data_IF_893304872701
#
_entry.id   IF_893304872701
#
_cell.length_a   1.000
_cell.length_b   1.000
_cell.length_c   1.000
_cell.angle_alpha   90.00
_cell.angle_beta   90.00
_cell.angle_gamma   90.00
#
_symmetry.space_group_name_H-M   'P 1'
#
loop_
_entity.id
_entity.type
_entity.pdbx_description
1 polymer ?
#
# COMPACT_ATOMS: atom_id res chain seq x y z
N UNK A 1 11.89 12.61 50.59
CA UNK A 1 12.59 11.87 49.55
C UNK A 1 12.40 12.51 48.51
N UNK A 2 13.18 13.49 48.14
CA UNK A 2 12.54 13.94 46.63
C UNK A 2 13.08 12.91 45.38
N UNK A 3 11.87 12.26 44.50
CA UNK A 3 12.35 11.33 43.33
C UNK A 3 12.24 12.55 42.23
N UNK A 4 13.64 12.56 42.09
CA UNK A 4 14.44 13.38 41.08
C UNK A 4 13.95 12.52 39.78
N UNK A 5 12.65 12.89 39.19
CA UNK A 5 11.98 12.27 37.72
C UNK A 5 13.12 12.37 37.10
N UNK A 6 13.46 10.82 36.96
CA UNK A 6 14.27 10.87 35.69
C UNK A 6 13.75 11.16 34.16
N UNK A 7 14.68 12.01 33.51
CA UNK A 7 13.93 12.82 31.90
C UNK A 7 14.37 11.50 30.90
N UNK A 8 13.58 10.80 30.30
CA UNK A 8 13.91 9.73 29.20
C UNK A 8 13.66 10.90 28.01
N UNK A 9 14.60 10.27 27.08
CA UNK A 9 14.47 11.07 25.91
C UNK A 9 14.22 10.10 24.44
N UNK A 10 13.10 10.54 24.11
CA UNK A 10 12.32 9.99 22.93
C UNK A 10 12.74 10.62 21.84
N UNK A 11 13.22 9.87 20.57
CA UNK A 11 13.39 10.39 19.02
C UNK A 11 12.52 9.41 18.17
N UNK A 12 12.17 10.79 17.01
CA UNK A 12 11.31 10.06 16.40
C UNK A 12 11.78 10.72 15.22
N UNK A 13 12.00 9.95 13.94
CA UNK A 13 11.76 10.07 12.72
C UNK A 13 11.08 9.97 11.78
N UNK A 14 11.34 10.89 10.65
CA UNK A 14 10.00 11.30 9.52
C UNK A 14 11.37 11.12 7.89
N UNK A 15 10.91 9.79 7.34
CA UNK A 15 11.26 10.12 6.25
C UNK A 15 10.90 11.15 4.51
N UNK A 16 11.63 11.55 4.13
CA UNK A 16 11.16 12.89 2.90
C UNK A 16 10.67 11.83 1.92
N UNK A 17 9.55 12.85 1.30
CA UNK A 17 8.43 11.94 0.47
C UNK A 17 9.06 11.78 -0.82
N UNK A 18 10.74 12.42 -0.87
CA UNK A 18 11.46 11.84 -1.93
C UNK A 18 11.89 10.18 -1.85
N UNK A 19 12.27 10.12 -0.27
CA UNK A 19 13.41 9.05 0.04
C UNK A 19 12.52 7.24 -0.68
N UNK A 20 12.93 6.46 -1.55
CA UNK A 20 12.79 5.65 -2.13
C UNK A 20 11.66 5.02 -1.62
N UNK A 21 11.84 4.53 -0.35
CA UNK A 21 10.99 3.67 0.59
C UNK A 21 9.34 4.00 0.55
N UNK A 22 9.53 5.49 1.24
CA UNK A 22 8.32 6.60 1.22
C UNK A 22 7.61 6.70 -0.15
N UNK A 23 8.41 6.78 -1.61
CA UNK A 23 7.96 6.83 -2.87
C UNK A 23 7.31 5.56 -3.58
N UNK A 24 8.07 4.38 -2.77
CA UNK A 24 7.46 3.00 -3.43
C UNK A 24 5.99 2.90 -2.78
N UNK A 25 5.92 3.15 -1.42
CA UNK A 25 4.61 3.31 -0.25
C UNK A 25 3.64 4.06 -0.77
N UNK A 26 3.96 5.48 -1.52
CA UNK A 26 3.14 6.39 -2.30
C UNK A 26 2.55 5.87 -3.54
N UNK A 27 3.40 4.85 -3.60
CA UNK A 27 3.18 4.38 -5.54
C UNK A 27 2.07 3.00 -5.28
N UNK A 28 2.62 2.40 -4.23
CA UNK A 28 1.36 1.66 -3.60
C UNK A 28 -0.04 1.95 -3.13
N UNK A 29 -0.37 3.25 -2.72
CA UNK A 29 -1.24 3.55 -2.35
C UNK A 29 -1.93 3.87 -3.44
N UNK A 30 -1.36 4.90 -4.34
CA UNK A 30 -1.80 5.50 -5.53
C UNK A 30 -2.55 4.13 -6.60
N UNK A 31 -1.38 2.99 -6.73
CA UNK A 31 -1.92 1.93 -7.32
C UNK A 31 -3.06 1.25 -7.01
N UNK A 32 -3.29 1.08 -5.55
CA UNK A 32 -4.73 0.69 -4.75
C UNK A 32 -5.90 1.83 -5.12
N UNK A 33 -5.86 3.15 -4.80
CA UNK A 33 -6.86 3.97 -5.00
C UNK A 33 -7.37 3.78 -6.63
N UNK A 34 -6.42 3.57 -7.24
CA UNK A 34 -6.99 3.87 -8.93
C UNK A 34 -7.44 2.48 -9.05
N UNK A 35 -7.01 1.18 -8.33
CA UNK A 35 -7.57 -0.16 -8.66
C UNK A 35 -9.35 -0.18 -8.08
N UNK A 36 -8.83 0.38 -7.14
CA UNK A 36 -10.49 0.44 -6.32
C UNK A 36 -11.12 1.33 -6.92
N UNK A 37 -11.00 2.37 -7.86
CA UNK A 37 -11.96 3.33 -8.82
C UNK A 37 -12.24 2.53 -9.99
N UNK A 38 -11.43 1.59 -10.28
CA UNK A 38 -11.74 0.14 -11.50
C UNK A 38 -12.68 -0.48 -11.12
N UNK A 39 -13.04 -1.03 -9.72
CA UNK A 39 -13.45 -1.99 -9.00
C UNK A 39 -13.31 -2.04 -7.99
N UNK A 40 -14.68 -1.17 -7.36
CA UNK A 40 -14.93 -1.06 -6.14
C UNK A 40 -14.16 -1.69 -4.58
N UNK A 41 -14.89 -3.51 -5.27
CA UNK A 41 -14.56 -4.06 -4.53
C UNK A 41 -13.58 -5.09 -4.77
N UNK A 42 -12.35 -4.70 -5.25
CA UNK A 42 -10.84 -5.48 -6.23
C UNK A 42 -10.43 -6.03 -4.34
N UNK A 43 -9.93 -7.20 -4.50
CA UNK A 43 -9.00 -7.37 -3.44
C UNK A 43 -7.62 -6.87 -4.26
N UNK A 44 -7.08 -6.21 -2.87
CA UNK A 44 -5.71 -5.44 -3.44
C UNK A 44 -4.80 -6.15 -2.52
N UNK A 45 -3.71 -6.59 -3.14
CA UNK A 45 -2.36 -6.54 -2.10
C UNK A 45 -1.29 -6.36 -3.34
N UNK A 46 -0.86 -5.23 -3.28
CA UNK A 46 -0.28 -4.35 -4.48
C UNK A 46 1.14 -4.06 -3.33
N UNK A 47 2.43 -4.58 -4.06
CA UNK A 47 3.76 -3.88 -3.81
C UNK A 47 4.79 -3.18 -4.83
N UNK A 48 5.42 -2.18 -4.19
CA UNK A 48 6.52 -1.55 -5.30
C UNK A 48 7.78 -1.79 -4.92
N UNK A 49 8.83 -2.09 -5.95
CA UNK A 49 9.97 -2.28 -5.30
C UNK A 49 10.47 -1.20 -6.26
N UNK A 50 11.35 -0.25 -5.80
CA UNK A 50 12.31 0.21 -6.77
C UNK A 50 13.78 -0.71 -7.22
N UNK A 51 14.34 -0.75 -7.95
CA UNK A 51 15.65 -1.34 -8.30
C UNK A 51 16.54 -0.35 -9.33
N UNK A 52 17.75 -0.72 -9.56
CA UNK A 52 18.71 -0.20 -10.52
C UNK A 52 19.58 -1.39 -11.33
N UNK A 53 19.02 -1.76 -13.04
CA UNK A 53 19.45 -2.30 -13.39
C UNK A 53 21.07 -2.53 -14.22
N UNK A 54 22.05 -2.84 -13.39
CA UNK A 54 23.32 -2.02 -13.76
C UNK A 54 23.24 -2.28 -14.99
N UNK A 55 23.26 -3.39 -15.63
CA UNK A 55 23.57 -4.13 -17.02
C UNK A 55 22.82 -3.35 -18.10
N UNK A 56 21.94 -2.58 -17.90
CA UNK A 56 21.26 -1.68 -19.09
C UNK A 56 21.30 -0.26 -18.51
N UNK A 57 22.28 0.11 -17.21
CA UNK A 57 22.11 1.45 -16.81
C UNK A 57 20.32 2.02 -16.65
N UNK A 58 19.81 1.34 -15.85
CA UNK A 58 18.36 1.96 -16.35
C UNK A 58 17.57 1.61 -14.79
N UNK A 59 16.86 2.37 -13.94
CA UNK A 59 15.95 2.45 -12.81
C UNK A 59 14.94 1.60 -13.32
N UNK A 60 14.21 0.28 -12.55
CA UNK A 60 13.25 0.01 -12.27
C UNK A 60 12.43 0.01 -11.25
N UNK A 61 11.18 0.16 -11.40
CA UNK A 61 10.15 0.08 -10.76
C UNK A 61 9.42 -1.38 -10.79
N UNK A 62 9.09 -2.17 -10.13
CA UNK A 62 8.71 -3.47 -10.36
C UNK A 62 7.55 -3.29 -9.41
N UNK A 63 5.90 -3.72 -9.88
CA UNK A 63 4.71 -3.65 -9.22
C UNK A 63 4.36 -5.17 -9.11
N UNK A 64 4.18 -5.56 -8.15
CA UNK A 64 4.14 -7.28 -7.58
C UNK A 64 2.85 -7.28 -6.63
N UNK A 65 2.65 -8.53 -6.76
CA UNK A 65 1.67 -9.12 -5.92
C UNK A 65 0.62 -9.92 -6.11
N UNK A 66 -0.74 -9.23 -5.27
CA UNK A 66 -2.20 -10.62 -6.05
C UNK A 66 -3.22 -9.63 -5.87
N UNK A 67 -3.61 -9.48 -7.16
CA UNK A 67 -5.60 -8.63 -6.87
C UNK A 67 -6.34 -9.78 -7.75
N UNK A 68 -7.48 -8.54 -7.50
CA UNK A 68 -8.48 -9.34 -7.88
C UNK A 68 -8.66 -9.61 -9.98
N UNK A 69 -8.88 -10.86 -10.41
CA UNK A 69 -8.41 -11.13 -11.73
C UNK A 69 -9.49 -10.05 -12.63
N UNK A 70 -10.69 -9.36 -12.06
CA UNK A 70 -11.41 -8.20 -12.70
C UNK A 70 -10.57 -7.19 -13.01
N UNK A 71 -9.80 -6.79 -12.44
CA UNK A 71 -9.06 -5.47 -12.76
C UNK A 71 -8.03 -6.01 -14.10
N UNK A 72 -7.86 -7.20 -14.06
CA UNK A 72 -7.20 -6.98 -15.40
C UNK A 72 -7.78 -6.90 -16.74
N UNK A 73 -9.67 -7.58 -16.45
CA UNK A 73 -10.02 -6.86 -17.69
C UNK A 73 -10.66 -5.70 -17.63
N UNK A 74 -10.61 -4.87 -16.19
CA UNK A 74 -11.25 -3.65 -16.07
C UNK A 74 -10.19 -2.23 -16.86
N UNK A 75 -9.18 -3.03 -17.25
CA UNK A 75 -7.70 -2.02 -17.86
C UNK A 75 -6.68 -1.67 -17.06
N UNK A 76 -6.76 -2.11 -15.51
CA UNK A 76 -5.71 -2.00 -14.94
C UNK A 76 -4.26 -1.56 -15.75
N UNK A 77 -3.33 -2.53 -16.39
CA UNK A 77 -2.37 -2.16 -17.28
C UNK A 77 -1.98 -0.82 -17.81
N UNK A 78 -3.58 -0.57 -18.86
CA UNK A 78 -3.69 0.36 -19.50
C UNK A 78 -3.47 1.52 -17.89
N UNK A 79 -4.37 1.84 -17.34
CA UNK A 79 -4.42 2.79 -16.13
C UNK A 79 -3.03 2.86 -15.25
N UNK A 80 -2.44 1.91 -15.37
CA UNK A 80 -0.82 1.96 -14.80
C UNK A 80 0.02 3.05 -15.96
N UNK A 81 -0.43 2.21 -16.93
CA UNK A 81 0.71 2.99 -18.14
C UNK A 81 -0.04 4.79 -18.82
N UNK A 82 -1.11 4.93 -18.23
CA UNK A 82 -1.83 6.22 -18.76
C UNK A 82 -1.87 7.28 -17.77
N UNK A 83 -1.87 6.49 -16.42
CA UNK A 83 -2.05 7.60 -15.52
C UNK A 83 -0.72 7.39 -14.53
N UNK A 84 -0.36 6.58 -14.15
CA UNK A 84 0.67 6.28 -12.99
C UNK A 84 2.06 6.75 -13.21
N UNK A 85 2.42 6.41 -14.47
CA UNK A 85 3.68 6.39 -14.94
C UNK A 85 3.82 7.89 -15.28
N UNK A 86 2.78 8.59 -15.71
CA UNK A 86 2.92 10.15 -15.71
C UNK A 86 3.00 10.55 -14.94
N UNK A 87 2.09 10.13 -14.17
CA UNK A 87 1.99 11.48 -13.11
C UNK A 87 3.38 11.26 -12.10
N UNK A 88 4.37 10.23 -11.82
CA UNK A 88 5.25 9.66 -11.70
C UNK A 88 6.53 10.31 -12.12
N UNK A 89 6.72 10.65 -13.80
CA UNK A 89 7.43 11.69 -14.30
C UNK A 89 7.61 12.85 -13.96
N UNK A 90 6.26 13.23 -14.00
CA UNK A 90 5.82 15.20 -13.95
C UNK A 90 6.02 15.00 -11.93
N UNK A 91 6.25 14.45 -11.83
CA UNK A 91 6.98 14.86 -9.77
C UNK A 91 7.89 14.34 -9.24
N UNK A 92 8.67 13.28 -10.41
CA UNK A 92 9.76 12.97 -9.91
C UNK A 92 11.19 12.98 -11.09
N UNK A 93 10.43 13.48 -12.35
CA UNK A 93 11.69 13.44 -13.48
C UNK A 93 13.10 13.70 -13.31
N UNK A 94 13.77 14.89 -12.17
CA UNK A 94 14.55 15.30 -12.29
C UNK A 94 15.75 13.77 -11.44
N UNK A 95 14.97 13.38 -10.49
CA UNK A 95 15.24 12.18 -9.66
C UNK A 95 15.19 10.85 -10.49
N UNK A 96 14.60 10.54 -11.89
CA UNK A 96 14.50 9.38 -12.19
C UNK A 96 15.29 9.15 -13.47
N UNK A 97 15.66 9.85 -14.12
CA UNK A 97 16.45 9.83 -15.73
C UNK A 97 15.51 9.61 -16.56
N UNK A 98 14.68 9.85 -16.92
CA UNK A 98 13.35 9.92 -17.51
C UNK A 98 13.41 8.76 -18.55
N UNK A 99 14.73 8.88 -19.48
CA UNK A 99 13.87 7.72 -20.60
C UNK A 99 14.57 6.36 -19.81
N UNK A 100 15.40 6.36 -19.18
CA UNK A 100 15.73 5.05 -18.21
C UNK A 100 15.22 4.96 -17.05
N UNK A 101 13.97 4.98 -17.07
CA UNK A 101 12.95 4.68 -16.14
C UNK A 101 12.06 3.42 -16.36
N UNK A 102 11.52 2.09 -16.40
CA UNK A 102 10.96 1.14 -16.72
C UNK A 102 10.08 0.54 -14.95
N UNK A 103 8.76 0.59 -15.82
CA UNK A 103 7.52 0.03 -14.95
C UNK A 103 7.70 -1.64 -15.29
N UNK A 104 7.38 -2.48 -14.77
CA UNK A 104 7.51 -4.01 -14.58
C UNK A 104 6.04 -4.17 -13.75
N UNK A 105 5.28 -4.25 -14.69
CA UNK A 105 3.99 -5.02 -14.12
C UNK A 105 3.51 -6.31 -14.19
N UNK A 106 4.48 -6.80 -14.85
CA UNK A 106 4.70 -8.40 -14.90
C UNK A 106 4.61 -9.69 -14.12
N UNK A 107 4.68 -8.88 -12.73
CA UNK A 107 4.78 -9.64 -11.34
C UNK A 107 3.48 -9.47 -10.74
N UNK A 108 2.68 -8.56 -11.22
CA UNK A 108 1.14 -8.69 -10.72
C UNK A 108 0.43 -9.97 -11.22
N UNK A 109 -0.80 -10.27 -10.19
CA UNK A 109 -0.90 -11.70 -10.62
C UNK A 109 -2.52 -11.21 -9.87
N UNK A 110 -3.38 -12.11 -10.39
CA UNK A 110 -4.48 -12.90 -9.93
C UNK A 110 -4.65 -13.04 -8.52
N UNK A 111 -4.75 -12.95 -7.67
CA UNK A 111 -5.10 -13.58 -6.38
C UNK A 111 -5.83 -14.89 -6.54
N UNK A 112 -5.27 -16.06 -5.51
CA UNK A 112 -5.76 -17.00 -5.50
C UNK A 112 -6.99 -17.34 -4.96
N UNK A 113 -8.21 -18.52 -5.81
CA UNK A 113 -9.05 -18.24 -5.53
C UNK A 113 -9.68 -19.12 -4.08
N UNK A 114 -8.72 -19.23 -3.86
CA UNK A 114 -9.18 -19.76 -2.30
C UNK A 114 -8.81 -18.29 -0.79
N UNK A 115 -7.58 -17.82 -1.26
CA UNK A 115 -7.18 -16.27 -0.46
C UNK A 115 -9.13 -15.82 -0.69
N UNK A 116 -9.09 -15.36 -2.02
CA UNK A 116 -10.37 -14.76 -2.95
C UNK A 116 -11.57 -15.07 -1.55
N UNK A 117 -11.88 -16.31 -1.10
CA UNK A 117 -12.96 -16.14 -0.25
C UNK A 117 -12.86 -16.20 1.22
N UNK A 118 -11.50 -15.87 1.55
CA UNK A 118 -11.22 -15.92 2.91
C UNK A 118 -12.20 -14.75 3.49
N UNK A 119 -13.04 -13.86 3.61
CA UNK A 119 -14.16 -12.84 3.86
C UNK A 119 -15.32 -13.08 3.49
N UNK A 120 -16.20 -14.35 3.18
CA UNK A 120 -16.80 -15.15 3.05
C UNK A 120 -16.97 -16.33 3.76
N UNK A 121 -16.26 -16.81 4.64
CA UNK A 121 -16.37 -17.73 5.37
C UNK A 121 -17.54 -18.01 6.02
N UNK A 122 -18.92 -18.43 6.30
CA UNK A 122 -19.87 -18.76 6.91
C UNK A 122 -19.10 -20.12 7.62
N UNK A 123 -18.63 -19.97 9.07
CA UNK A 123 -17.66 -21.06 10.30
C UNK A 123 -18.17 -22.50 9.95
N UNK A 124 -19.10 -23.01 8.93
CA UNK A 124 -19.40 -23.97 9.02
C UNK A 124 -18.95 -24.78 7.47
N UNK A 125 -18.17 -23.99 6.47
CA UNK A 125 -18.14 -24.37 5.46
C UNK A 125 -16.85 -25.74 5.22
N UNK A 126 -17.41 -26.44 5.66
CA UNK A 126 -16.66 -27.96 5.36
C UNK A 126 -16.46 -28.61 4.00
N UNK A 127 -17.33 -28.01 3.49
CA UNK A 127 -18.05 -28.46 1.97
C UNK A 127 -16.92 -27.80 0.62
N UNK A 128 -16.04 -28.55 0.42
CA UNK A 128 -14.95 -28.20 -0.83
C UNK A 128 -15.97 -27.67 -2.72
N UNK A 129 -17.23 -28.27 -2.37
CA UNK A 129 -17.54 -28.49 -3.68
C UNK A 129 -18.35 -27.48 -4.61
N UNK A 130 -17.87 -26.26 -3.99
CA UNK A 130 -19.04 -25.07 -4.53
C UNK A 130 -17.19 -23.78 -5.07
N UNK A 131 -16.14 -24.49 -5.41
CA UNK A 131 -15.15 -24.08 -6.03
C UNK A 131 -15.33 -23.07 -7.60
N UNK A 132 -16.58 -23.27 -7.93
CA UNK A 132 -16.48 -22.93 -9.54
C UNK A 132 -17.82 -21.60 -9.62
N UNK A 133 -18.09 -20.83 -8.69
CA UNK A 133 -19.49 -19.58 -8.57
C UNK A 133 -19.30 -18.54 -8.75
N UNK A 134 -19.64 -17.82 -8.95
CA UNK A 134 -19.37 -16.28 -8.81
C UNK A 134 -19.99 -15.60 -7.79
N UNK A 135 -18.74 -14.96 -7.33
CA UNK A 135 -18.68 -14.21 -6.10
C UNK A 135 -20.02 -13.83 -5.20
N UNK A 136 -20.18 -14.65 -4.21
CA UNK A 136 -21.36 -14.56 -3.02
C UNK A 136 -21.80 -12.81 -3.25
N UNK A 137 -23.21 -12.34 -3.12
CA UNK A 137 -23.42 -10.78 -2.24
C UNK A 137 -22.56 -10.76 -1.03
N UNK A 138 -22.45 -9.93 -0.75
CA UNK A 138 -21.59 -9.46 0.18
C UNK A 138 -22.42 -9.94 1.78
N UNK A 139 -22.41 -10.69 2.37
CA UNK A 139 -23.21 -10.75 3.98
C UNK A 139 -23.28 -10.00 4.56
N UNK A 140 -23.89 -10.14 5.88
CA UNK A 140 -23.67 -9.10 6.88
C UNK A 140 -22.18 -8.05 6.89
N UNK A 141 -22.13 -7.13 7.55
CA UNK A 141 -20.76 -6.63 7.56
C UNK A 141 -20.36 -8.14 9.16
N UNK A 142 -21.05 -8.49 9.56
CA UNK A 142 -20.62 -9.43 11.04
C UNK A 142 -20.54 -10.66 9.80
N UNK A 143 -20.24 -10.67 9.14
CA UNK A 143 -19.79 -11.98 8.33
C UNK A 143 -18.52 -12.02 7.47
N UNK A 144 -18.01 -10.72 7.75
CA UNK A 144 -16.47 -10.48 6.91
C UNK A 144 -15.49 -11.09 8.09
N UNK A 145 -14.74 -11.88 7.59
CA UNK A 145 -13.43 -12.09 8.81
C UNK A 145 -12.25 -11.60 8.10
N UNK A 146 -11.50 -11.45 8.90
CA UNK A 146 -10.42 -11.32 9.08
C UNK A 146 -9.69 -11.58 7.78
N UNK A 147 -8.59 -10.87 6.87
CA UNK A 147 -7.78 -11.62 5.98
C UNK A 147 -6.92 -12.38 5.88
N UNK A 148 -6.37 -11.85 7.18
CA UNK A 148 -4.97 -12.32 7.85
C UNK A 148 -4.86 -12.02 9.40
N UNK A 149 -4.09 -13.02 10.03
CA UNK A 149 -3.88 -13.02 11.63
C UNK A 149 -2.98 -11.28 11.81
N UNK A 150 -3.52 -10.68 12.68
CA UNK A 150 -2.98 -9.64 13.16
C UNK A 150 -2.77 -8.58 14.32
N UNK A 151 -1.60 -8.42 15.19
CA UNK A 151 -2.31 -7.59 16.32
C UNK A 151 -2.07 -6.11 16.13
N UNK A 152 -3.51 -5.26 15.26
CA UNK A 152 -3.31 -4.32 15.35
C UNK A 152 -3.05 -3.23 16.65
N UNK A 153 -2.30 -2.63 16.89
CA UNK A 153 -1.68 -1.42 18.18
C UNK A 153 -2.03 -0.41 17.66
N UNK A 154 -2.65 0.77 18.33
CA UNK A 154 -3.07 2.10 18.34
C UNK A 154 -2.71 2.44 19.63
N UNK A 155 -1.87 3.98 19.53
CA UNK A 155 -1.79 4.51 20.40
C UNK A 155 -1.93 5.84 20.45
N UNK A 156 -2.51 6.36 21.35
CA UNK A 156 -2.76 8.30 21.33
C UNK A 156 -2.36 8.92 22.77
N UNK A 157 -1.87 9.82 22.64
CA UNK A 157 -1.74 10.86 23.34
C UNK A 157 -2.50 12.08 23.94
N UNK A 158 -2.95 11.89 25.32
CA UNK A 158 -4.04 13.21 25.59
C UNK A 158 -3.53 14.62 25.12
N UNK A 159 -1.63 14.87 25.86
CA UNK A 159 -1.55 16.16 26.01
C UNK A 159 -1.25 16.22 24.67
N UNK A 160 -1.19 15.46 23.76
CA UNK A 160 -0.25 15.22 22.39
C UNK A 160 -0.88 16.26 21.11
N UNK A 161 -0.39 16.94 20.54
CA UNK A 161 -1.23 17.32 18.81
C UNK A 161 -1.89 16.58 18.35
N UNK A 162 -2.95 17.22 18.01
CA UNK A 162 -3.77 15.67 17.61
C UNK A 162 -3.74 14.22 17.80
N UNK A 163 -3.52 14.20 19.50
CA UNK A 163 -3.39 13.29 19.90
C UNK A 163 -2.43 11.94 19.46
N UNK A 164 -1.35 12.30 18.90
CA UNK A 164 -0.30 11.93 18.49
C UNK A 164 1.38 12.29 19.89
N UNK A 165 2.20 11.16 19.74
CA UNK A 165 3.46 11.79 20.28
C UNK A 165 4.19 13.11 19.70
N UNK A 166 4.36 13.83 20.77
CA UNK A 166 4.77 15.15 20.01
C UNK A 166 6.11 15.15 19.52
N UNK A 167 7.16 13.93 19.63
CA UNK A 167 8.35 14.17 18.89
C UNK A 167 8.09 13.39 17.24
N UNK A 168 6.84 12.39 16.99
CA UNK A 168 5.90 12.28 15.69
C UNK A 168 5.62 13.78 15.16
N UNK A 169 4.74 14.14 15.84
CA UNK A 169 4.40 15.26 15.41
C UNK A 169 5.40 16.32 14.93
N UNK A 170 6.53 16.83 15.31
CA UNK A 170 7.02 17.70 15.38
C UNK A 170 8.11 17.00 13.62
N UNK A 171 8.61 16.01 13.73
CA UNK A 171 8.95 15.41 12.29
C UNK A 171 8.49 15.47 11.32
N UNK A 172 7.13 15.19 11.51
CA UNK A 172 6.17 15.39 10.20
C UNK A 172 6.49 16.43 10.10
N UNK A 173 5.74 17.25 10.79
CA UNK A 173 6.07 18.85 10.76
C UNK A 173 7.05 19.57 9.74
N UNK A 174 8.28 19.04 10.46
CA UNK A 174 9.36 19.81 9.62
C UNK A 174 9.47 18.87 8.37
N UNK A 175 9.37 17.45 7.81
CA UNK A 175 9.59 17.00 6.84
C UNK A 175 8.57 18.01 5.99
N UNK A 176 7.23 18.29 6.26
CA UNK A 176 6.04 18.56 5.61
C UNK A 176 6.44 19.91 5.38
N UNK A 177 7.20 20.86 6.26
CA UNK A 177 8.08 22.09 5.33
C UNK A 177 8.85 21.70 4.42
N UNK A 178 9.99 21.02 4.47
CA UNK A 178 11.29 20.74 3.92
C UNK A 178 10.83 20.16 2.79
N UNK A 179 9.32 18.96 2.34
CA UNK A 179 8.84 18.75 1.24
C UNK A 179 8.00 20.14 0.23
N UNK A 180 7.77 21.27 0.89
CA UNK A 180 7.05 22.01 -0.23
C UNK A 180 8.08 23.07 -1.48
#
# INVERSE_FOLDING_TARGET
MDHETETEVHYFEAGRRGKPDELEAALANLLLARALELVPYARCNIRVNGGYEHSKNRHVVTVSGEVSEQLFTAGLQQMVAEEVIPHLRNNYCELLDGDNLVFDISKLKPQDGVLARNGNVHPDAHDHSRLSGPTPPVGSLDDLAAGDSCAAIAVAYEDGPFNLPFERYLAVKIRDILDK
#
